data_IF_853819176647
#
_entry.id   IF_853819176647
#
_cell.length_a   1.000
_cell.length_b   1.000
_cell.length_c   1.000
_cell.angle_alpha   90.00
_cell.angle_beta   90.00
_cell.angle_gamma   90.00
#
_symmetry.space_group_name_H-M   'P 1'
#
loop_
_entity.id
_entity.type
_entity.pdbx_description
1 polymer ?
#
# COMPACT_ATOMS: atom_id res chain seq x y z
N UNK A 1 2.04 -3.36 20.23
CA UNK A 1 0.87 -2.29 20.67
C UNK A 1 1.14 -0.55 20.64
N UNK A 2 0.79 0.20 19.69
CA UNK A 2 1.52 1.63 19.77
C UNK A 2 1.08 2.59 20.52
N UNK A 3 2.19 3.70 20.94
CA UNK A 3 2.42 4.18 22.15
C UNK A 3 1.25 5.37 21.56
N UNK A 4 0.47 5.87 22.74
CA UNK A 4 -0.99 6.48 22.48
C UNK A 4 -0.64 8.39 22.69
N UNK A 5 1.05 8.32 23.10
CA UNK A 5 1.35 9.66 23.85
C UNK A 5 2.20 10.21 22.55
N UNK A 6 2.18 9.41 21.65
CA UNK A 6 2.73 10.60 20.78
C UNK A 6 2.79 11.42 19.49
N UNK A 7 1.62 12.20 20.26
CA UNK A 7 0.85 13.21 19.64
C UNK A 7 0.26 13.54 18.20
N UNK A 8 0.56 12.34 17.27
CA UNK A 8 -0.19 11.81 16.08
C UNK A 8 -1.19 11.54 16.48
N UNK A 9 -2.31 12.40 16.86
CA UNK A 9 -3.56 11.95 16.74
C UNK A 9 -4.57 12.85 16.07
N UNK A 10 -5.76 12.59 15.83
CA UNK A 10 -6.86 14.02 15.14
C UNK A 10 -6.81 15.17 15.51
N UNK A 11 -6.84 16.39 15.24
CA UNK A 11 -7.60 16.83 13.55
C UNK A 11 -6.01 16.60 12.29
N UNK A 12 -4.92 16.44 13.17
CA UNK A 12 -3.60 16.97 12.40
C UNK A 12 -3.09 15.37 11.74
N UNK A 13 -3.65 13.96 12.51
CA UNK A 13 -2.87 13.23 11.91
C UNK A 13 -4.00 11.79 12.17
N UNK A 14 -4.21 11.16 11.30
CA UNK A 14 -4.79 9.71 11.46
C UNK A 14 -4.10 8.60 11.71
N UNK A 15 -4.17 8.08 12.75
CA UNK A 15 -3.09 6.69 13.10
C UNK A 15 -4.11 5.45 12.36
N UNK A 16 -3.07 4.61 11.06
CA UNK A 16 -3.97 3.39 10.42
C UNK A 16 -2.92 2.59 11.05
N UNK A 17 -3.78 1.34 10.60
CA UNK A 17 -2.62 -0.39 11.26
C UNK A 17 -2.82 -0.68 9.59
N UNK A 18 -1.61 -0.78 8.99
CA UNK A 18 -1.38 -1.77 7.41
C UNK A 18 -1.62 -2.94 7.48
N UNK A 19 -2.89 -3.18 6.63
CA UNK A 19 -3.27 -5.14 6.45
C UNK A 19 -1.93 -5.82 6.84
N UNK A 20 -0.47 -5.51 5.93
CA UNK A 20 0.16 -6.57 6.19
C UNK A 20 0.61 -6.56 7.42
N UNK A 21 0.76 -5.46 8.48
CA UNK A 21 0.86 -5.79 9.86
C UNK A 21 0.07 -6.34 10.58
N UNK A 22 -1.30 -5.79 10.60
CA UNK A 22 -2.53 -7.06 10.80
C UNK A 22 -2.45 -8.56 11.02
N UNK A 23 -2.20 -8.89 9.31
CA UNK A 23 -1.70 -9.80 9.02
C UNK A 23 -0.19 -11.00 9.49
N UNK A 24 0.59 -10.21 9.63
CA UNK A 24 1.90 -10.56 10.60
C UNK A 24 1.38 -10.53 11.88
N UNK A 25 0.73 -9.68 12.70
CA UNK A 25 0.22 -9.76 14.30
C UNK A 25 -0.77 -11.18 14.05
N UNK A 26 -1.82 -11.04 13.46
CA UNK A 26 -2.63 -12.71 13.05
C UNK A 26 -1.92 -13.66 13.09
N UNK A 27 -0.79 -13.98 12.38
CA UNK A 27 -0.01 -15.01 12.53
C UNK A 27 0.65 -15.12 13.28
N UNK A 28 1.48 -14.26 14.22
CA UNK A 28 2.12 -14.39 15.65
C UNK A 28 1.38 -14.64 16.75
N UNK A 29 -0.24 -14.75 16.74
CA UNK A 29 -1.19 -14.84 17.64
C UNK A 29 -1.97 -16.66 17.02
N UNK A 30 -2.32 -16.47 15.79
CA UNK A 30 -2.82 -17.86 15.51
C UNK A 30 -2.22 -18.93 14.85
N UNK A 31 -0.71 -19.05 14.22
CA UNK A 31 -0.03 -19.62 13.55
C UNK A 31 -0.60 -20.01 12.33
N UNK A 32 -1.67 -19.43 11.78
CA UNK A 32 -2.02 -19.91 10.61
C UNK A 32 -1.60 -19.19 9.16
N UNK A 33 -0.45 -19.63 8.50
CA UNK A 33 -0.15 -19.03 7.29
C UNK A 33 -0.82 -18.82 6.04
N UNK A 34 -1.99 -20.06 6.40
CA UNK A 34 -3.16 -19.93 4.95
C UNK A 34 -4.05 -18.65 5.12
N UNK A 35 -4.33 -18.87 6.68
CA UNK A 35 -5.48 -17.42 7.08
C UNK A 35 -5.01 -16.30 6.84
N UNK A 36 -3.56 -16.26 7.22
CA UNK A 36 -2.62 -14.85 6.91
C UNK A 36 -2.75 -14.20 5.73
N UNK A 37 -2.64 -15.06 4.49
CA UNK A 37 -2.60 -15.10 3.20
C UNK A 37 -3.94 -14.51 2.69
N UNK A 38 -5.09 -15.02 3.24
CA UNK A 38 -6.13 -14.53 2.76
C UNK A 38 -6.52 -13.24 3.45
N UNK A 39 -6.22 -12.99 5.00
CA UNK A 39 -6.36 -11.61 5.74
C UNK A 39 -5.91 -10.41 4.85
N UNK A 40 -4.65 -10.85 4.15
CA UNK A 40 -3.23 -10.01 3.51
C UNK A 40 -4.29 -9.67 1.76
N UNK A 41 -4.75 -10.39 1.80
CA UNK A 41 -5.54 -10.04 0.02
C UNK A 41 -6.98 -9.81 0.40
N UNK A 42 -7.52 -9.27 1.47
CA UNK A 42 -8.55 -8.25 1.95
C UNK A 42 -8.90 -6.90 1.10
N UNK A 43 -7.99 -6.65 0.60
CA UNK A 43 -7.86 -5.59 -0.42
C UNK A 43 -8.68 -5.09 -1.22
N UNK A 44 -9.19 -6.81 -2.05
CA UNK A 44 -10.41 -5.86 -3.17
C UNK A 44 -11.84 -6.50 -2.00
N UNK A 45 -12.71 -6.14 -2.33
CA UNK A 45 -14.07 -6.33 -1.48
C UNK A 45 -14.01 -6.32 0.11
N UNK A 46 -13.45 -5.02 0.40
CA UNK A 46 -13.04 -5.19 1.62
C UNK A 46 -13.98 -5.86 2.92
N UNK A 47 -15.05 -5.16 2.74
CA UNK A 47 -16.19 -5.25 3.76
C UNK A 47 -16.71 -6.69 3.65
N UNK A 48 -17.49 -7.30 2.28
CA UNK A 48 -17.40 -8.65 2.35
C UNK A 48 -16.70 -9.28 2.84
N UNK A 49 -14.81 -9.44 2.65
CA UNK A 49 -14.30 -10.85 2.93
C UNK A 49 -14.21 -10.62 4.17
N UNK A 50 -14.15 -9.45 4.93
CA UNK A 50 -13.70 -9.21 6.22
C UNK A 50 -15.10 -9.93 7.16
N UNK A 51 -16.50 -9.68 6.65
CA UNK A 51 -17.24 -10.61 7.34
C UNK A 51 -16.70 -12.15 7.12
N UNK A 52 -16.99 -12.52 5.70
CA UNK A 52 -16.71 -14.20 5.26
C UNK A 52 -15.11 -14.59 6.69
N UNK A 53 -14.43 -13.60 6.34
CA UNK A 53 -13.38 -14.07 7.98
C UNK A 53 -13.71 -14.23 9.24
N UNK A 54 -14.75 -13.68 9.69
CA UNK A 54 -15.13 -13.40 10.90
C UNK A 54 -16.03 -14.89 10.82
N UNK A 55 -16.57 -15.32 10.13
CA UNK A 55 -17.68 -16.81 9.83
C UNK A 55 -16.62 -17.84 10.34
N UNK A 56 -15.40 -17.80 10.19
CA UNK A 56 -13.79 -18.91 10.07
C UNK A 56 -13.61 -19.58 11.33
N UNK A 57 -14.20 -18.95 12.75
CA UNK A 57 -13.90 -18.81 13.83
C UNK A 57 -14.66 -18.08 14.53
N UNK A 58 -15.34 -18.27 15.99
CA UNK A 58 -15.57 -17.34 16.90
C UNK A 58 -14.48 -16.66 18.04
N UNK A 59 -12.97 -17.54 17.53
CA UNK A 59 -11.82 -16.69 18.40
C UNK A 59 -11.28 -15.49 17.55
N UNK A 60 -11.64 -15.71 16.34
CA UNK A 60 -10.33 -14.97 14.87
C UNK A 60 -11.66 -13.55 15.27
N UNK A 61 -12.67 -14.13 14.69
CA UNK A 61 -14.00 -12.48 15.36
C UNK A 61 -13.30 -12.06 15.95
N UNK A 62 -13.28 -12.02 17.30
CA UNK A 62 -13.64 -11.64 18.71
C UNK A 62 -11.95 -10.96 18.35
N UNK A 63 -11.00 -11.70 17.88
CA UNK A 63 -9.63 -10.77 17.91
C UNK A 63 -9.62 -9.94 17.04
N UNK A 64 -10.59 -10.03 15.36
CA UNK A 64 -10.63 -8.85 14.66
C UNK A 64 -11.62 -7.66 15.08
N UNK A 65 -12.69 -8.17 15.80
CA UNK A 65 -13.76 -7.04 16.54
C UNK A 65 -13.20 -6.19 17.44
N UNK A 66 -12.01 -6.91 18.12
CA UNK A 66 -10.99 -6.08 18.94
C UNK A 66 -10.20 -5.01 18.36
N UNK A 67 -9.83 -4.81 16.81
CA UNK A 67 -9.57 -3.94 16.35
C UNK A 67 -10.46 -2.77 15.51
N UNK A 68 -10.58 -2.02 16.00
CA UNK A 68 -11.59 -0.87 15.70
C UNK A 68 -11.77 -0.40 14.73
N UNK A 69 -12.36 -0.35 13.50
CA UNK A 69 -12.97 0.04 12.54
C UNK A 69 -12.00 0.86 11.31
N UNK A 70 -12.14 2.22 12.61
CA UNK A 70 -11.28 3.10 12.17
C UNK A 70 -9.62 3.59 12.15
N UNK A 71 -9.57 2.18 12.63
CA UNK A 71 -7.87 1.89 12.70
C UNK A 71 -7.35 0.81 11.62
N UNK A 72 -7.91 0.41 10.90
CA UNK A 72 -8.00 -0.46 9.58
C UNK A 72 -8.03 0.50 8.30
N UNK A 73 -6.57 0.71 7.83
CA UNK A 73 -6.30 1.56 6.78
C UNK A 73 -7.47 1.68 5.37
N UNK A 74 -8.15 0.42 4.91
CA UNK A 74 -9.30 0.18 4.24
C UNK A 74 -10.66 0.14 4.51
N UNK A 75 -10.83 0.14 5.75
CA UNK A 75 -12.92 0.03 6.06
C UNK A 75 -12.83 1.98 6.29
N UNK A 76 -12.28 3.22 6.21
CA UNK A 76 -12.84 4.54 6.09
C UNK A 76 -11.82 4.93 5.16
N UNK A 77 -12.40 4.91 4.23
CA UNK A 77 -12.19 6.12 2.78
C UNK A 77 -13.42 6.88 2.51
N UNK A 78 -14.32 6.92 2.93
CA UNK A 78 -15.62 7.57 3.37
C UNK A 78 -15.76 8.85 1.98
N UNK A 79 -14.21 9.35 1.69
CA UNK A 79 -14.15 10.63 1.23
C UNK A 79 -13.14 10.56 -0.27
N UNK A 80 -12.32 9.10 -0.40
CA UNK A 80 -11.29 8.91 -1.00
C UNK A 80 -9.54 9.44 -0.94
N UNK A 81 -9.40 10.07 0.32
CA UNK A 81 -8.74 10.90 1.11
C UNK A 81 -7.49 9.82 1.25
N UNK A 82 -8.02 8.31 2.06
CA UNK A 82 -6.59 7.86 2.59
C UNK A 82 -6.30 6.53 1.33
N UNK A 83 -5.45 7.43 0.77
CA UNK A 83 -4.25 6.37 -0.29
C UNK A 83 -4.53 5.19 0.34
N UNK A 84 -4.79 4.48 -0.20
CA UNK A 84 -4.79 2.94 -0.29
C UNK A 84 -3.09 2.73 -0.01
N UNK A 85 -2.63 2.08 1.20
CA UNK A 85 -1.53 1.92 1.58
C UNK A 85 -0.77 1.93 0.39
N UNK A 86 -0.04 2.27 -0.07
CA UNK A 86 0.50 1.94 -1.86
C UNK A 86 1.83 1.10 -1.25
N UNK A 87 1.41 0.39 -0.82
CA UNK A 87 2.71 -1.19 -0.51
C UNK A 87 3.43 -0.93 -1.77
N UNK A 88 3.42 -0.33 -3.22
CA UNK A 88 3.86 -0.29 -4.19
C UNK A 88 5.37 0.70 -3.93
N UNK A 89 4.76 1.68 -3.50
CA UNK A 89 5.32 3.59 -3.61
C UNK A 89 6.60 2.90 -2.11
N UNK A 90 6.14 1.85 -0.65
CA UNK A 90 6.88 1.95 0.23
C UNK A 90 7.90 0.71 -0.50
N UNK A 91 7.25 -0.04 -1.31
CA UNK A 91 8.24 -1.46 -1.92
C UNK A 91 9.25 -0.82 -2.71
N UNK A 92 8.73 0.27 -3.55
CA UNK A 92 9.52 0.68 -4.51
C UNK A 92 10.50 1.88 -4.22
N UNK A 93 10.06 2.50 -3.03
CA UNK A 93 11.11 3.17 -2.11
C UNK A 93 12.58 2.39 -1.10
N UNK A 94 11.46 1.41 -1.01
CA UNK A 94 12.46 0.45 -0.06
C UNK A 94 13.33 -0.44 -1.39
N UNK A 95 13.07 -1.00 -2.56
CA UNK A 95 13.85 -1.30 -3.78
C UNK A 95 15.14 0.00 -3.97
N UNK A 96 14.62 0.98 -3.96
CA UNK A 96 15.42 2.14 -4.48
C UNK A 96 16.69 2.60 -3.72
N UNK A 97 16.39 2.82 -2.48
CA UNK A 97 16.96 2.80 -0.75
C UNK A 97 17.98 1.67 -0.98
N UNK A 98 17.69 0.44 -1.00
CA UNK A 98 18.44 -1.01 -0.90
C UNK A 98 19.98 -0.49 -0.68
N UNK A 99 20.43 -0.54 -1.52
CA UNK A 99 21.93 -0.01 -2.22
C UNK A 99 22.43 1.47 -1.30
N UNK A 100 22.06 2.33 -0.44
CA UNK A 100 21.68 3.22 -0.01
C UNK A 100 21.71 3.36 1.44
N UNK A 101 21.47 2.04 1.90
CA UNK A 101 20.71 2.54 3.61
C UNK A 101 22.22 2.42 4.84
N UNK A 102 23.14 2.67 4.08
CA UNK A 102 24.46 3.03 4.93
C UNK A 102 25.24 4.18 4.70
N UNK A 103 24.39 5.45 3.88
CA UNK A 103 24.74 6.42 3.87
C UNK A 103 23.80 7.51 4.75
N UNK A 104 24.47 8.75 5.05
CA UNK A 104 23.80 9.30 6.00
C UNK A 104 22.85 10.10 5.12
N UNK A 105 21.32 10.21 5.72
CA UNK A 105 20.07 10.47 5.84
C UNK A 105 20.03 11.91 4.72
N UNK A 106 21.21 12.97 4.71
CA UNK A 106 21.29 14.14 3.59
C UNK A 106 21.75 13.26 2.04
N UNK A 107 22.33 12.25 2.22
CA UNK A 107 22.96 11.15 1.02
C UNK A 107 21.29 10.82 0.64
N UNK A 108 20.93 9.98 1.16
CA UNK A 108 19.91 9.62 1.27
C UNK A 108 18.83 10.30 0.45
N UNK A 109 18.67 11.60 0.74
CA UNK A 109 17.26 12.71 0.05
C UNK A 109 18.24 12.95 -1.03
N UNK A 110 19.41 13.25 -0.85
CA UNK A 110 20.04 14.16 -2.63
C UNK A 110 20.03 12.62 -3.74
N UNK A 111 20.37 11.42 -3.59
CA UNK A 111 20.06 10.34 -4.65
C UNK A 111 18.48 10.06 -4.55
N UNK A 112 17.73 9.94 -3.36
CA UNK A 112 16.37 10.12 -3.93
C UNK A 112 15.67 11.06 -5.01
N UNK A 113 16.14 12.53 -4.77
CA UNK A 113 15.92 13.41 -5.43
C UNK A 113 16.11 13.30 -6.74
N UNK A 114 17.07 13.15 -6.91
CA UNK A 114 18.39 12.54 -8.50
C UNK A 114 17.42 11.85 -8.91
N UNK A 115 17.28 10.99 -8.53
CA UNK A 115 16.54 9.34 -9.09
C UNK A 115 14.72 9.82 -9.55
N UNK A 116 14.60 10.49 -9.09
CA UNK A 116 12.90 10.90 -9.25
C UNK A 116 13.01 12.19 -9.88
N UNK A 117 14.05 13.08 -10.57
CA UNK A 117 14.36 13.74 -11.71
C UNK A 117 14.95 13.07 -12.86
N UNK A 118 15.33 11.73 -12.49
CA UNK A 118 15.60 11.57 -13.70
C UNK A 118 14.58 10.42 -14.58
N UNK A 119 13.89 10.08 -13.60
CA UNK A 119 13.07 9.28 -14.28
C UNK A 119 11.69 10.14 -14.83
N UNK A 120 11.11 11.38 -13.71
CA UNK A 120 10.65 12.11 -14.86
C UNK A 120 10.95 12.76 -15.95
N UNK A 121 11.85 12.79 -16.48
CA UNK A 121 12.89 13.48 -17.61
C UNK A 121 12.74 11.72 -18.49
N UNK A 122 13.59 10.79 -18.08
CA UNK A 122 12.96 9.98 -19.15
C UNK A 122 11.62 9.46 -19.39
N UNK A 123 10.30 9.70 -18.74
CA UNK A 123 9.53 9.70 -18.72
C UNK A 123 8.76 10.26 -19.55
N UNK A 124 8.95 12.03 -19.26
CA UNK A 124 8.65 12.89 -20.64
C UNK A 124 9.05 12.51 -21.70
N UNK A 125 10.15 12.48 -21.69
CA UNK A 125 10.89 12.07 -23.35
C UNK A 125 10.08 10.96 -23.87
N UNK A 126 10.25 9.98 -23.21
CA UNK A 126 9.16 8.88 -23.74
C UNK A 126 7.75 9.49 -24.20
N UNK A 127 7.03 9.92 -23.27
CA UNK A 127 5.78 10.25 -24.06
C UNK A 127 5.93 11.61 -24.64
N UNK A 128 7.12 12.36 -24.99
CA UNK A 128 6.65 12.94 -26.32
C UNK A 128 6.86 12.27 -27.49
N UNK A 129 8.00 11.01 -27.31
CA UNK A 129 8.02 10.44 -28.57
C UNK A 129 6.76 9.67 -29.08
N UNK A 130 6.28 9.29 -27.80
CA UNK A 130 5.00 8.76 -28.24
C UNK A 130 3.97 9.83 -29.02
N UNK A 131 3.82 11.09 -28.24
CA UNK A 131 2.86 12.25 -29.23
C UNK A 131 3.52 12.38 -30.16
N UNK A 132 4.62 12.13 -30.80
CA UNK A 132 5.30 12.25 -31.90
C UNK A 132 5.35 11.70 -32.99
N UNK A 133 5.13 10.47 -32.84
CA UNK A 133 3.98 9.08 -33.63
C UNK A 133 3.03 9.06 -33.71
N UNK A 134 2.09 9.97 -32.73
CA UNK A 134 0.78 9.93 -33.29
C UNK A 134 -0.12 9.54 -31.98
N UNK A 135 1.01 8.38 -31.14
CA UNK A 135 0.03 7.93 -29.81
C UNK A 135 -0.69 8.57 -28.75
N UNK A 136 -1.73 7.83 -28.93
CA UNK A 136 -2.55 8.98 -28.29
C UNK A 136 -2.70 8.23 -26.74
N UNK A 137 -2.14 6.98 -26.35
CA UNK A 137 -2.48 6.68 -25.22
C UNK A 137 -1.20 5.62 -24.78
N UNK A 138 -0.76 5.52 -23.87
CA UNK A 138 0.40 4.91 -23.14
C UNK A 138 0.38 3.79 -23.75
N UNK A 139 1.91 3.20 -24.18
CA UNK A 139 1.96 1.99 -24.81
C UNK A 139 0.94 0.42 -23.96
N UNK A 140 1.14 0.36 -22.89
CA UNK A 140 0.75 -0.61 -21.83
C UNK A 140 -1.15 -0.61 -21.98
N UNK A 141 -1.51 0.64 -22.40
CA UNK A 141 -3.05 0.76 -22.29
C UNK A 141 -3.09 -0.11 -23.67
N UNK A 142 -2.27 0.54 -24.80
CA UNK A 142 -2.56 -0.09 -26.63
C UNK A 142 -2.46 -1.73 -26.34
N UNK A 143 -1.60 -2.34 -25.90
CA UNK A 143 -1.24 -3.53 -25.86
C UNK A 143 -2.64 -4.35 -25.32
N UNK A 144 -2.77 -3.63 -24.06
CA UNK A 144 -4.50 -4.48 -23.54
C UNK A 144 -5.58 -4.21 -23.99
N UNK A 145 -5.68 -3.15 -25.09
CA UNK A 145 -6.67 -2.79 -25.87
C UNK A 145 -6.50 -4.31 -26.95
N UNK A 146 -5.53 -4.58 -27.60
CA UNK A 146 -5.16 -5.35 -28.54
C UNK A 146 -5.58 -6.82 -28.45
N UNK A 147 -4.82 -7.29 -27.00
CA UNK A 147 -4.77 -8.87 -26.21
C UNK A 147 -6.43 -8.53 -25.72
N UNK A 148 -6.97 -8.05 -25.96
CA UNK A 148 -8.63 -8.12 -25.33
C UNK A 148 -9.89 -8.05 -26.73
N UNK A 149 -9.16 -8.31 -28.39
CA UNK A 149 -10.05 -8.56 -29.10
C UNK A 149 -9.66 -9.81 -29.41
#
# INVERSE_FOLDING_TARGET
MVNENNGWQPPYSYHVYCIRHIASNFNQRFKNVKLKKELHNLQNKFVRRLEQFREISPEIRRWIDGISLEKWSLAHDDKGRRYHMITNLSKAMNKILKGSRNLPITALVKCTYAMLVEYFVQRLGQANLELAIGQKYCRKLIDAMQNNQ
#
